data_IF_409133538116
#
_entry.id   IF_409133538116
#
_cell.length_a   1.000
_cell.length_b   1.000
_cell.length_c   1.000
_cell.angle_alpha   90.00
_cell.angle_beta   90.00
_cell.angle_gamma   90.00
#
_symmetry.space_group_name_H-M   'P 1'
#
loop_
_entity.id
_entity.type
_entity.pdbx_description
1 polymer ?
#
# COMPACT_ATOMS: atom_id res chain seq x y z
N UNK A 1 16.05 2.56 -12.06
CA UNK A 1 14.68 3.44 -12.56
C UNK A 1 13.92 3.17 -11.40
N UNK A 2 13.01 4.12 -11.20
CA UNK A 2 11.64 4.52 -10.42
C UNK A 2 10.42 3.72 -10.60
N UNK A 3 11.86 3.12 -9.60
CA UNK A 3 10.77 1.09 -9.82
C UNK A 3 9.23 1.39 -9.32
N UNK A 4 8.57 1.26 -10.13
CA UNK A 4 7.13 1.36 -9.98
C UNK A 4 6.52 2.11 -8.94
N UNK A 5 6.07 3.04 -8.59
CA UNK A 5 5.39 4.27 -7.82
C UNK A 5 4.42 3.57 -7.60
N UNK A 6 4.76 3.19 -6.10
CA UNK A 6 3.26 2.31 -5.18
C UNK A 6 3.49 0.84 -4.84
N UNK A 7 4.54 0.18 -5.59
CA UNK A 7 4.38 -1.33 -5.48
C UNK A 7 5.01 -1.06 -4.28
N UNK A 8 4.23 -2.30 -3.57
CA UNK A 8 4.66 -2.62 -1.95
C UNK A 8 5.79 -3.55 -2.37
N UNK A 9 6.91 -3.12 -1.91
CA UNK A 9 8.08 -4.00 -2.04
C UNK A 9 8.77 -5.14 -0.92
N UNK A 10 8.59 -4.61 0.28
CA UNK A 10 8.53 -5.89 1.28
C UNK A 10 7.38 -5.36 2.33
N UNK A 11 7.20 -6.33 2.85
CA UNK A 11 6.08 -6.70 3.90
C UNK A 11 7.28 -7.76 5.48
N UNK A 12 7.24 -7.12 6.19
CA UNK A 12 7.89 -7.70 7.20
C UNK A 12 6.60 -8.71 8.06
N UNK A 13 7.37 -9.82 8.40
CA UNK A 13 6.41 -11.10 9.06
C UNK A 13 5.65 -10.19 10.63
N UNK A 14 4.29 -10.57 10.76
CA UNK A 14 3.75 -9.93 11.68
C UNK A 14 3.70 -7.95 12.13
N UNK A 15 4.36 -7.08 10.88
CA UNK A 15 4.21 -5.94 11.16
C UNK A 15 2.96 -5.52 10.88
N UNK A 16 2.96 -4.00 10.99
CA UNK A 16 1.42 -3.48 11.05
C UNK A 16 1.02 -3.61 9.66
N UNK A 17 1.95 -3.51 8.60
CA UNK A 17 0.94 -3.54 7.12
C UNK A 17 0.69 -5.35 6.70
N UNK A 18 1.68 -6.37 7.46
CA UNK A 18 0.99 -7.51 6.91
C UNK A 18 -0.26 -7.89 7.99
N UNK A 19 -0.31 -7.16 8.90
CA UNK A 19 -1.87 -7.30 9.89
C UNK A 19 -3.06 -6.31 9.18
N UNK A 20 -2.50 -5.38 8.08
CA UNK A 20 -3.15 -4.65 7.71
C UNK A 20 -3.09 -5.65 5.85
N UNK A 21 -3.01 -6.88 5.84
CA UNK A 21 -3.16 -7.55 4.70
C UNK A 21 -2.24 -7.32 3.49
N UNK A 22 -1.38 -6.61 3.69
CA UNK A 22 -0.23 -6.07 2.37
C UNK A 22 0.35 -7.19 2.18
N UNK A 23 0.67 -7.53 1.48
CA UNK A 23 2.00 -8.65 1.10
C UNK A 23 2.94 -7.79 -0.76
N UNK A 24 4.13 -8.16 -0.42
CA UNK A 24 4.73 -7.68 -1.65
C UNK A 24 4.43 -7.93 -2.71
N UNK A 25 4.28 -7.40 -3.74
CA UNK A 25 3.67 -7.22 -5.01
C UNK A 25 2.66 -6.54 -4.82
N UNK A 26 1.83 -6.66 -4.46
CA UNK A 26 0.41 -5.12 -4.47
C UNK A 26 1.29 -4.37 -4.57
N UNK A 27 -0.09 -3.40 -5.52
CA UNK A 27 0.47 -1.94 -5.90
C UNK A 27 -0.91 -0.99 -5.07
N UNK A 28 -0.24 -0.21 -4.36
CA UNK A 28 -1.43 0.87 -3.78
C UNK A 28 -2.04 1.70 -4.80
N UNK A 29 -3.47 1.82 -4.94
CA UNK A 29 -4.48 2.54 -5.91
C UNK A 29 -4.72 3.80 -5.43
N UNK A 30 -5.00 4.33 -4.20
CA UNK A 30 -5.48 5.21 -3.66
C UNK A 30 -4.99 5.27 -1.65
N UNK A 31 -5.04 6.30 -1.51
CA UNK A 31 -4.94 6.42 -0.01
C UNK A 31 -6.06 7.67 0.57
N UNK A 32 -6.35 7.43 1.85
CA UNK A 32 -8.04 8.15 2.09
C UNK A 32 -8.70 8.91 1.35
N UNK A 33 -8.70 7.90 0.02
CA UNK A 33 -9.85 8.16 -1.22
C UNK A 33 -9.59 8.80 -2.14
N UNK A 34 -8.26 9.60 -2.01
CA UNK A 34 -7.45 10.35 -3.19
C UNK A 34 -6.95 8.92 -3.82
N UNK A 35 -6.88 9.08 -4.91
CA UNK A 35 -6.20 8.72 -6.11
C UNK A 35 -4.26 8.51 -6.00
N UNK A 36 -4.15 7.06 -6.03
CA UNK A 36 -2.23 7.01 -5.65
C UNK A 36 -1.61 8.06 -6.23
N UNK A 37 -0.41 9.03 -5.70
CA UNK A 37 0.33 9.69 -5.83
C UNK A 37 1.41 9.82 -4.93
N UNK A 38 2.94 9.90 -4.77
CA UNK A 38 3.77 9.76 -3.93
C UNK A 38 3.46 10.71 -2.54
N UNK A 39 3.37 12.24 -3.71
CA UNK A 39 2.86 13.51 -2.82
C UNK A 39 1.86 13.19 -1.83
N UNK A 40 0.92 12.47 -2.23
CA UNK A 40 -0.48 12.17 -1.04
C UNK A 40 0.09 11.03 -0.21
N UNK A 41 0.69 10.16 -0.83
CA UNK A 41 0.74 9.52 0.15
C UNK A 41 1.83 9.82 1.46
N UNK A 42 2.77 10.39 1.41
CA UNK A 42 3.31 11.30 2.21
C UNK A 42 2.58 12.27 3.19
N UNK A 43 1.94 13.25 2.24
CA UNK A 43 0.67 14.06 2.90
C UNK A 43 -0.14 13.00 4.43
N UNK A 44 -0.18 11.73 3.71
CA UNK A 44 -1.41 11.41 4.70
C UNK A 44 -0.42 10.69 5.55
N UNK A 45 0.52 10.39 5.49
CA UNK A 45 1.19 10.12 6.73
C UNK A 45 1.47 11.02 7.50
N UNK A 46 1.94 12.40 7.22
CA UNK A 46 2.06 13.34 8.45
C UNK A 46 1.28 13.71 9.02
N UNK A 47 -0.37 13.82 8.27
CA UNK A 47 -1.24 13.59 9.17
C UNK A 47 -1.42 12.74 10.07
N UNK A 48 -1.41 11.31 9.65
CA UNK A 48 -1.86 10.23 10.62
C UNK A 48 -0.89 10.01 11.51
N UNK A 49 0.59 11.48 11.21
CA UNK A 49 1.43 10.78 12.54
C UNK A 49 0.78 11.69 13.38
N UNK A 50 0.63 13.12 13.51
CA UNK A 50 0.35 14.05 13.62
C UNK A 50 -1.20 13.60 14.62
N UNK A 51 -2.08 12.88 14.09
CA UNK A 51 -3.50 13.16 14.35
C UNK A 51 -3.87 11.89 14.83
N UNK A 52 -3.03 11.00 15.24
CA UNK A 52 -3.69 9.23 15.39
C UNK A 52 -4.45 8.94 14.33
N UNK A 53 -4.46 9.12 13.24
CA UNK A 53 -5.48 8.76 12.46
C UNK A 53 -5.41 7.39 11.38
N UNK A 54 -6.10 7.00 11.24
CA UNK A 54 -5.75 5.61 10.76
C UNK A 54 -5.77 6.16 9.02
N UNK A 55 -4.98 5.45 8.64
CA UNK A 55 -4.27 5.65 7.43
C UNK A 55 -5.05 4.57 6.51
N UNK A 56 -5.59 4.83 5.18
CA UNK A 56 -6.75 3.99 4.29
C UNK A 56 -5.77 3.39 3.11
N UNK A 57 -5.87 2.26 2.95
CA UNK A 57 -5.26 2.03 1.75
C UNK A 57 -6.38 1.46 0.44
N UNK A 58 -6.38 1.70 -0.76
CA UNK A 58 -6.79 0.89 -1.52
C UNK A 58 -5.49 -0.06 -2.55
N UNK A 59 -5.82 -0.94 -2.20
CA UNK A 59 -4.74 -2.10 -3.08
C UNK A 59 -4.75 -2.80 -3.85
N UNK A 60 -3.96 -2.71 -5.34
CA UNK A 60 -4.33 -4.39 -5.82
C UNK A 60 -3.56 -5.43 -6.15
N UNK A 61 -3.66 -6.55 -6.33
CA UNK A 61 -3.30 -7.05 -6.17
C UNK A 61 -3.04 -7.72 -7.56
N UNK A 62 -1.85 -7.90 -7.80
CA UNK A 62 -1.37 -8.30 -9.42
C UNK A 62 -1.73 -9.89 -8.86
N UNK A 63 -3.05 -10.20 -9.58
CA UNK A 63 -3.82 -11.72 -9.58
C UNK A 63 -2.75 -12.41 -10.62
N UNK A 64 -1.97 -13.84 -9.52
CA UNK A 64 -1.10 -14.58 -9.99
C UNK A 64 -2.42 -15.94 -10.69
N UNK A 65 -2.07 -16.04 -11.72
CA UNK A 65 -3.45 -17.10 -11.94
C UNK A 65 -2.84 -18.33 -11.64
N UNK A 66 -3.55 -18.33 -10.05
CA UNK A 66 -2.85 -20.12 -9.97
C UNK A 66 -2.83 -20.92 -11.06
N UNK A 67 -1.76 -21.97 -11.14
CA UNK A 67 -1.52 -22.80 -12.23
C UNK A 67 -2.69 -23.63 -12.68
N UNK A 68 -3.04 -23.49 -13.73
CA UNK A 68 -4.32 -24.83 -14.53
C UNK A 68 -3.96 -25.68 -13.90
N UNK A 69 -5.19 -26.68 -13.71
CA UNK A 69 -5.46 -28.18 -13.50
C UNK A 69 -4.47 -28.46 -13.76
#
# INVERSE_FOLDING_TARGET
PLHAKGAVGNVLWMDPAFRAGLAPGMRIQAVDGASFKPQVLVRALVLAERNHHPLRLIVAERRRLPYGC
#
